data_IF_408072014243
#
_entry.id   IF_408072014243
#
_cell.length_a   1.000
_cell.length_b   1.000
_cell.length_c   1.000
_cell.angle_alpha   90.00
_cell.angle_beta   90.00
_cell.angle_gamma   90.00
#
_symmetry.space_group_name_H-M   'P 1'
#
loop_
_entity.id
_entity.type
_entity.pdbx_description
1 polymer ?
#
# COMPACT_ATOMS: atom_id res chain seq x y z
N UNK A 1 41.15 -53.07 -18.80
CA UNK A 1 40.02 -52.47 -18.19
C UNK A 1 39.90 -50.82 -18.41
N UNK A 2 41.35 -50.29 -18.36
CA UNK A 2 41.32 -49.01 -18.63
C UNK A 2 40.55 -48.34 -19.72
N UNK A 3 40.67 -48.93 -21.44
CA UNK A 3 40.19 -48.85 -22.61
C UNK A 3 38.75 -48.70 -22.39
N UNK A 4 38.34 -49.72 -21.61
CA UNK A 4 36.99 -49.83 -21.75
C UNK A 4 35.84 -48.49 -21.28
N UNK A 5 36.97 -47.88 -20.31
CA UNK A 5 36.62 -47.19 -19.13
C UNK A 5 36.82 -45.61 -20.12
N UNK A 6 38.19 -45.65 -20.71
CA UNK A 6 38.24 -44.28 -21.45
C UNK A 6 36.85 -44.42 -22.62
N UNK A 7 36.69 -45.35 -23.65
CA UNK A 7 35.47 -45.26 -24.32
C UNK A 7 34.04 -45.01 -23.61
N UNK A 8 33.73 -45.68 -22.91
CA UNK A 8 32.34 -45.51 -22.30
C UNK A 8 32.32 -44.02 -21.57
N UNK A 9 33.53 -42.72 -21.04
CA UNK A 9 33.62 -41.41 -20.96
C UNK A 9 33.88 -40.88 -22.21
N UNK A 10 34.51 -41.76 -23.20
CA UNK A 10 34.16 -40.53 -24.34
C UNK A 10 32.13 -40.21 -25.34
N UNK A 11 31.98 -41.51 -24.80
CA UNK A 11 30.80 -42.00 -25.25
C UNK A 11 29.72 -41.32 -24.37
N UNK A 12 30.06 -41.06 -23.10
CA UNK A 12 29.26 -39.82 -22.13
C UNK A 12 29.31 -38.45 -22.60
N UNK A 13 30.66 -38.05 -23.34
CA UNK A 13 30.92 -36.60 -23.17
C UNK A 13 30.44 -36.23 -25.02
N UNK A 14 30.26 -37.38 -25.47
CA UNK A 14 29.48 -37.19 -26.69
C UNK A 14 28.39 -36.96 -26.70
N UNK A 15 27.38 -37.62 -25.96
CA UNK A 15 25.53 -37.45 -25.77
C UNK A 15 25.69 -36.70 -25.23
N UNK A 16 26.26 -35.28 -23.80
CA UNK A 16 25.99 -34.15 -23.52
C UNK A 16 26.23 -32.92 -24.52
N UNK A 17 26.72 -33.25 -25.83
CA UNK A 17 26.53 -32.27 -26.80
C UNK A 17 25.11 -32.13 -27.58
N UNK A 18 24.63 -33.11 -27.18
CA UNK A 18 23.41 -33.19 -28.02
C UNK A 18 21.73 -32.07 -26.95
N UNK A 19 22.81 -30.90 -27.19
CA UNK A 19 21.48 -29.83 -26.53
C UNK A 19 20.78 -30.00 -27.62
N UNK A 20 19.86 -29.77 -28.15
CA UNK A 20 18.77 -29.82 -29.48
C UNK A 20 18.32 -28.27 -28.86
N UNK A 21 19.17 -26.98 -29.22
CA UNK A 21 18.72 -25.67 -29.63
C UNK A 21 18.16 -25.53 -30.67
N UNK A 22 16.91 -24.56 -30.81
CA UNK A 22 16.09 -23.86 -31.72
C UNK A 22 17.20 -22.91 -32.94
N UNK A 23 17.54 -22.82 -33.89
CA UNK A 23 17.98 -22.66 -35.17
C UNK A 23 17.51 -20.89 -34.53
N UNK A 24 18.32 -20.04 -34.74
CA UNK A 24 18.04 -18.60 -35.20
C UNK A 24 17.01 -18.54 -35.90
N UNK A 25 16.85 -18.23 -37.30
CA UNK A 25 15.72 -18.38 -38.05
C UNK A 25 14.45 -19.15 -37.91
N UNK A 26 14.16 -19.92 -37.15
CA UNK A 26 13.12 -20.53 -36.03
C UNK A 26 12.99 -19.81 -35.03
N UNK A 27 13.40 -18.58 -34.36
CA UNK A 27 12.79 -17.87 -33.37
C UNK A 27 11.62 -17.29 -34.04
N UNK A 28 10.69 -17.15 -32.86
CA UNK A 28 9.12 -16.21 -33.41
C UNK A 28 8.49 -16.95 -34.27
N UNK A 29 8.75 -18.49 -35.06
CA UNK A 29 7.82 -19.23 -36.24
C UNK A 29 6.78 -19.76 -35.24
N UNK A 30 7.66 -20.36 -34.36
CA UNK A 30 6.91 -21.70 -33.67
C UNK A 30 6.47 -21.23 -32.15
N UNK A 31 7.33 -20.66 -31.64
CA UNK A 31 7.15 -20.52 -30.34
C UNK A 31 6.34 -18.91 -30.01
N UNK A 32 5.85 -18.91 -29.21
CA UNK A 32 4.87 -18.11 -28.82
C UNK A 32 5.59 -17.69 -27.03
N UNK A 33 4.90 -16.52 -26.57
CA UNK A 33 5.61 -16.09 -25.40
C UNK A 33 4.35 -15.39 -25.22
N UNK A 34 3.64 -15.15 -23.45
CA UNK A 34 2.94 -14.67 -23.14
C UNK A 34 2.99 -14.80 -21.51
N UNK A 35 3.10 -13.01 -21.24
CA UNK A 35 3.23 -12.78 -20.36
C UNK A 35 2.23 -12.63 -19.18
N UNK A 36 2.26 -13.01 -18.34
CA UNK A 36 1.44 -12.33 -17.15
C UNK A 36 2.17 -12.05 -15.51
N UNK A 37 0.95 -11.13 -14.87
CA UNK A 37 1.76 -10.60 -13.52
C UNK A 37 0.42 -11.53 -12.35
N UNK A 38 -0.54 -12.34 -12.51
CA UNK A 38 -1.25 -12.63 -11.54
C UNK A 38 -2.30 -12.03 -10.87
N UNK A 39 -2.76 -12.83 -10.08
CA UNK A 39 -4.14 -12.02 -9.71
C UNK A 39 -3.78 -10.74 -8.90
N UNK A 40 -4.21 -9.79 -9.04
CA UNK A 40 -4.04 -8.08 -8.62
C UNK A 40 -4.30 -7.70 -7.11
N UNK A 41 -3.73 -7.88 -6.70
CA UNK A 41 -3.80 -7.14 -4.82
C UNK A 41 -3.75 -5.47 -5.05
N UNK A 42 -3.58 -4.90 -5.30
CA UNK A 42 -3.52 -3.29 -5.43
C UNK A 42 -3.13 -2.53 -6.78
N UNK A 43 -3.54 -1.81 -6.87
CA UNK A 43 -3.19 -1.31 -8.35
C UNK A 43 -3.79 0.51 -8.09
N UNK A 44 -2.62 1.27 -8.54
CA UNK A 44 -2.48 2.74 -8.30
C UNK A 44 -2.63 3.31 -9.79
N UNK A 45 -3.21 4.24 -10.16
CA UNK A 45 -3.82 4.54 -11.30
C UNK A 45 -2.50 5.96 -11.67
N UNK A 46 -2.05 6.10 -12.51
CA UNK A 46 -0.75 7.08 -12.62
C UNK A 46 -1.32 7.66 -13.93
N UNK A 47 -1.80 8.90 -14.09
CA UNK A 47 -2.28 9.82 -15.26
C UNK A 47 -1.37 11.10 -15.33
N UNK A 48 -0.52 11.42 -16.13
CA UNK A 48 0.33 12.50 -16.10
C UNK A 48 -0.37 13.31 -17.14
N UNK A 49 -0.45 14.88 -17.10
CA UNK A 49 -1.63 15.65 -18.27
C UNK A 49 -0.74 15.29 -19.60
N UNK A 50 0.77 15.03 -19.58
CA UNK A 50 1.34 14.81 -21.17
C UNK A 50 2.05 13.86 -20.83
N UNK A 51 1.83 12.74 -20.30
CA UNK A 51 2.76 11.55 -20.39
C UNK A 51 1.78 10.42 -20.82
N UNK A 52 2.48 8.98 -20.80
CA UNK A 52 1.92 8.12 -20.96
C UNK A 52 0.89 7.39 -19.43
N UNK A 53 -0.38 6.81 -19.79
CA UNK A 53 -1.19 6.59 -19.03
C UNK A 53 -0.85 5.38 -18.81
N UNK A 54 -0.26 4.67 -17.36
CA UNK A 54 -0.45 3.59 -16.74
C UNK A 54 -1.19 3.48 -15.36
N UNK A 55 -1.02 2.06 -15.12
CA UNK A 55 -1.50 1.63 -14.04
C UNK A 55 -0.63 0.63 -13.28
N UNK A 56 0.04 1.33 -12.42
CA UNK A 56 0.97 0.13 -11.68
C UNK A 56 0.25 -0.95 -10.60
N UNK A 57 0.92 -1.91 -10.71
CA UNK A 57 0.12 -3.12 -10.39
C UNK A 57 0.91 -4.17 -9.29
N UNK A 58 0.41 -4.43 -7.79
CA UNK A 58 1.15 -5.23 -7.03
C UNK A 58 0.15 -6.99 -7.38
N UNK A 59 0.71 -8.02 -7.35
CA UNK A 59 -0.18 -8.81 -7.49
C UNK A 59 0.26 -10.18 -6.08
N UNK A 60 -0.82 -11.10 -6.26
CA UNK A 60 -0.47 -12.19 -5.22
C UNK A 60 0.46 -12.89 -5.54
N UNK A 61 0.97 -13.01 -6.67
CA UNK A 61 2.20 -14.05 -7.17
C UNK A 61 3.28 -12.63 -6.42
N UNK A 62 3.61 -11.94 -6.21
CA UNK A 62 4.49 -11.16 -5.24
C UNK A 62 5.95 -10.45 -6.61
N UNK A 63 4.44 -9.65 -8.11
CA UNK A 63 5.00 -9.00 -8.76
C UNK A 63 4.24 -7.63 -8.93
N UNK A 64 5.68 -7.64 -8.86
CA UNK A 64 5.29 -5.48 -9.65
C UNK A 64 5.29 -5.17 -10.77
N UNK A 65 4.48 -4.81 -11.47
CA UNK A 65 4.09 -4.41 -12.77
C UNK A 65 3.69 -3.35 -13.21
N UNK A 66 4.25 -2.39 -14.21
CA UNK A 66 3.70 -1.43 -15.03
C UNK A 66 2.94 -1.83 -16.12
N UNK A 67 1.60 -1.50 -16.20
CA UNK A 67 1.03 -1.66 -17.29
C UNK A 67 0.73 -0.35 -18.38
N UNK A 68 -0.05 -0.27 -19.50
CA UNK A 68 0.02 0.71 -20.22
C UNK A 68 -1.99 0.49 -19.83
N UNK A 69 -2.48 1.74 -19.41
CA UNK A 69 -4.09 1.88 -19.33
C UNK A 69 -4.73 1.78 -20.64
N UNK A 70 -4.39 2.15 -21.85
CA UNK A 70 -5.41 1.55 -23.02
C UNK A 70 -4.75 0.13 -23.77
N UNK A 71 -4.22 -0.17 -23.24
CA UNK A 71 -3.30 -2.15 -24.56
C UNK A 71 -3.49 -2.76 -23.13
N UNK A 72 -3.26 -2.64 -22.33
CA UNK A 72 -3.16 -3.84 -21.36
C UNK A 72 -1.63 -4.61 -20.97
N UNK A 73 -0.72 -3.95 -22.05
CA UNK A 73 0.47 -4.28 -22.63
C UNK A 73 1.58 -3.90 -20.85
N UNK A 74 1.97 -5.07 -20.97
CA UNK A 74 3.22 -4.45 -19.85
C UNK A 74 4.33 -4.05 -20.26
N UNK A 75 4.92 -2.98 -19.47
CA UNK A 75 5.94 -2.33 -19.74
C UNK A 75 6.95 -2.58 -19.52
N UNK A 76 6.92 -2.91 -18.05
CA UNK A 76 7.77 -3.79 -17.22
C UNK A 76 6.95 -4.57 -15.95
N UNK A 77 7.94 -5.87 -15.53
CA UNK A 77 7.18 -6.38 -14.47
C UNK A 77 8.49 -6.76 -13.74
N UNK A 78 8.46 -6.74 -12.34
CA UNK A 78 9.56 -7.66 -11.44
C UNK A 78 8.94 -8.37 -10.31
N UNK A 79 9.46 -9.88 -10.45
CA UNK A 79 8.93 -10.97 -9.44
C UNK A 79 9.86 -10.96 -8.65
N UNK A 80 9.38 -11.02 -7.43
CA UNK A 80 10.25 -10.70 -5.54
C UNK A 80 10.11 -11.93 -5.06
N UNK A 81 10.91 -12.38 -4.43
CA UNK A 81 11.10 -13.56 -3.87
C UNK A 81 9.88 -13.80 -2.79
N UNK A 82 9.65 -15.31 -2.56
CA UNK A 82 8.34 -15.52 -1.94
C UNK A 82 8.36 -14.62 -0.39
N UNK A 83 9.96 -14.71 -0.45
CA UNK A 83 9.65 -14.21 1.54
C UNK A 83 9.74 -12.57 1.67
N UNK A 84 9.09 -12.01 0.69
CA UNK A 84 9.33 -10.65 0.53
C UNK A 84 7.55 -10.05 -0.10
N UNK A 85 6.62 -10.46 0.29
CA UNK A 85 5.14 -10.12 -0.06
C UNK A 85 5.06 -8.94 -0.08
N UNK A 86 4.72 -7.44 -0.68
CA UNK A 86 4.67 -6.39 -1.18
C UNK A 86 2.94 -5.98 -0.49
N UNK A 87 3.35 -5.24 0.38
CA UNK A 87 2.28 -5.00 2.04
C UNK A 87 1.24 -4.09 0.94
N UNK A 88 2.07 -2.91 0.46
CA UNK A 88 1.73 -1.34 -0.08
C UNK A 88 2.47 -0.91 -1.17
N UNK A 89 1.75 -0.34 -2.14
CA UNK A 89 2.62 0.54 -3.96
C UNK A 89 1.74 1.60 -3.31
N UNK A 90 2.46 2.49 -3.98
CA UNK A 90 2.34 4.57 -4.11
C UNK A 90 3.05 4.61 -5.50
N UNK A 91 2.79 5.98 -5.63
CA UNK A 91 3.53 6.20 -6.80
C UNK A 91 4.18 8.11 -5.64
N UNK A 92 5.59 7.94 -5.79
CA UNK A 92 6.39 8.90 -5.40
C UNK A 92 6.67 9.78 -6.50
N UNK A 93 6.77 11.55 -6.20
CA UNK A 93 6.92 12.66 -6.59
C UNK A 93 6.54 12.28 -8.33
N UNK A 94 5.38 11.35 -8.54
CA UNK A 94 4.97 11.40 -10.55
C UNK A 94 6.21 9.85 -11.29
N UNK A 95 7.51 10.45 -10.45
CA UNK A 95 8.74 9.52 -11.41
C UNK A 95 8.93 8.65 -10.40
N UNK A 96 8.66 7.89 -9.25
CA UNK A 96 8.78 6.44 -9.17
C UNK A 96 7.87 5.84 -8.31
N UNK A 97 8.14 4.71 -8.42
CA UNK A 97 6.95 3.58 -7.88
C UNK A 97 7.47 3.31 -6.57
N UNK A 98 7.35 3.08 -5.58
CA UNK A 98 7.63 3.58 -3.68
C UNK A 98 6.75 1.83 -3.47
N UNK A 99 7.10 0.57 -2.90
CA UNK A 99 6.89 -0.46 -2.73
C UNK A 99 7.32 -0.82 -1.08
N UNK A 100 6.52 -1.01 -0.73
CA UNK A 100 6.30 -1.31 0.91
C UNK A 100 6.20 -2.94 1.03
N UNK A 101 6.94 -3.56 1.60
CA UNK A 101 7.24 -4.94 1.40
C UNK A 101 8.00 -5.69 3.02
N UNK A 102 7.45 -7.12 3.37
CA UNK A 102 7.77 -7.59 4.12
C UNK A 102 7.78 -7.17 5.56
N UNK A 103 6.42 -6.90 5.74
CA UNK A 103 5.69 -5.88 6.78
C UNK A 103 6.26 -5.29 7.59
N UNK A 104 6.64 -4.30 6.05
CA UNK A 104 7.19 -3.20 6.26
C UNK A 104 8.80 -2.81 6.35
N UNK A 105 9.36 -4.18 6.18
CA UNK A 105 10.51 -4.13 7.03
C UNK A 105 11.62 -3.55 5.36
N UNK A 106 10.97 -3.57 4.59
CA UNK A 106 11.64 -3.25 3.27
C UNK A 106 10.91 -1.86 2.25
N UNK A 107 11.67 -1.08 2.12
CA UNK A 107 10.98 0.22 1.14
C UNK A 107 11.86 0.69 -0.16
N UNK A 108 10.93 0.20 -1.27
CA UNK A 108 11.68 -0.21 -2.48
C UNK A 108 11.38 1.21 -2.81
N UNK A 109 12.36 2.11 -4.27
CA UNK A 109 12.07 2.85 -5.33
C UNK A 109 12.75 1.95 -6.46
N UNK A 110 11.24 2.14 -7.73
CA UNK A 110 11.57 1.77 -9.06
C UNK A 110 11.48 3.22 -9.78
N UNK A 111 12.23 3.41 -10.69
CA UNK A 111 12.07 4.06 -11.78
C UNK A 111 10.59 4.01 -12.81
N UNK A 112 9.58 4.86 -12.81
CA UNK A 112 8.23 4.56 -13.43
C UNK A 112 8.40 4.30 -14.64
N UNK A 113 9.55 4.89 -15.79
CA UNK A 113 9.57 4.27 -17.05
C UNK A 113 9.68 3.24 -17.06
N UNK A 114 11.17 2.43 -16.61
CA UNK A 114 11.55 1.20 -17.00
C UNK A 114 11.93 0.35 -16.24
N UNK A 115 11.52 0.36 -14.74
CA UNK A 115 11.44 -0.29 -13.67
C UNK A 115 12.66 -0.64 -13.13
N UNK A 116 13.12 0.26 -13.20
CA UNK A 116 15.24 0.11 -12.58
C UNK A 116 14.95 0.72 -11.25
N UNK A 117 15.14 -0.58 -10.35
CA UNK A 117 15.53 0.15 -9.12
C UNK A 117 16.56 0.89 -8.66
N UNK A 118 15.84 2.07 -7.80
CA UNK A 118 17.24 3.07 -7.77
C UNK A 118 17.54 3.33 -6.21
N UNK A 119 16.84 2.71 -5.36
CA UNK A 119 17.22 2.12 -4.27
C UNK A 119 16.36 1.52 -3.12
N UNK A 120 16.95 0.84 -2.42
CA UNK A 120 16.01 -0.02 -1.44
C UNK A 120 16.71 0.57 -0.04
N UNK A 121 15.81 0.11 0.73
CA UNK A 121 16.37 0.76 2.49
C UNK A 121 15.57 -0.24 3.59
N UNK A 122 16.41 -0.80 4.30
CA UNK A 122 15.70 -1.97 5.58
C UNK A 122 14.99 -0.94 6.37
N UNK A 123 13.93 -1.07 6.77
CA UNK A 123 13.26 -0.52 8.27
C UNK A 123 13.63 -1.86 9.12
N UNK A 124 14.01 -1.48 10.46
CA UNK A 124 13.99 -1.85 11.45
C UNK A 124 12.56 -2.15 12.13
N UNK A 125 12.36 -3.49 11.92
CA UNK A 125 10.66 -3.79 13.05
C UNK A 125 10.93 -4.44 14.38
N UNK A 126 10.88 -3.66 15.08
CA UNK A 126 10.74 -4.10 16.40
C UNK A 126 9.46 -5.20 16.63
N UNK A 127 8.07 -4.61 16.50
CA UNK A 127 7.20 -5.81 16.70
C UNK A 127 6.41 -5.89 15.33
N UNK A 128 5.93 -7.14 15.21
CA UNK A 128 4.90 -7.45 14.84
C UNK A 128 3.63 -6.39 14.28
N UNK A 129 3.15 -5.53 13.87
CA UNK A 129 1.99 -4.47 13.56
C UNK A 129 1.94 -4.37 12.10
N UNK A 130 1.05 -3.97 12.12
CA UNK A 130 0.05 -3.47 10.65
C UNK A 130 1.11 -2.19 10.36
N UNK A 131 1.81 -2.68 9.34
CA UNK A 131 2.54 -1.98 8.05
C UNK A 131 1.60 -0.89 7.45
N UNK A 132 1.84 0.92 7.38
CA UNK A 132 1.14 1.54 6.25
C UNK A 132 2.46 2.46 5.58
N UNK A 133 2.10 2.61 4.31
CA UNK A 133 2.99 3.53 3.35
C UNK A 133 1.88 5.26 3.12
N UNK A 134 2.80 6.04 3.90
CA UNK A 134 1.86 6.65 3.11
C UNK A 134 3.35 8.14 2.40
N UNK A 135 2.71 8.10 1.11
CA UNK A 135 3.31 9.05 0.03
C UNK A 135 2.69 10.76 0.01
N UNK A 136 3.07 11.58 0.21
CA UNK A 136 2.47 12.92 -0.17
C UNK A 136 2.32 13.24 -1.27
N UNK A 137 0.74 13.85 -1.40
CA UNK A 137 0.52 14.36 -2.56
C UNK A 137 1.36 15.66 -3.44
N UNK A 138 2.33 15.34 -4.18
CA UNK A 138 2.64 16.68 -4.82
C UNK A 138 2.91 17.92 -4.78
N UNK A 139 2.88 18.86 -3.97
CA UNK A 139 2.58 20.19 -4.01
C UNK A 139 3.27 20.59 -4.09
N UNK A 140 4.48 21.12 -5.23
CA UNK A 140 5.27 22.37 -5.07
C UNK A 140 6.64 21.81 -5.17
N UNK A 141 7.41 22.16 -6.20
CA UNK A 141 9.09 21.91 -6.39
C UNK A 141 10.04 21.91 -4.94
N UNK A 142 9.42 22.30 -3.92
CA UNK A 142 10.73 23.09 -2.54
C UNK A 142 9.92 21.96 -1.54
N UNK A 143 9.55 21.05 -1.57
CA UNK A 143 9.31 20.79 -0.47
C UNK A 143 9.86 19.17 0.16
N UNK A 144 10.13 18.74 1.04
CA UNK A 144 10.97 17.60 1.49
C UNK A 144 10.65 16.37 1.37
N UNK A 145 10.86 16.00 -0.08
CA UNK A 145 9.99 14.80 -0.50
C UNK A 145 10.12 13.81 0.27
N UNK A 146 9.51 13.58 1.55
CA UNK A 146 9.59 12.38 2.46
C UNK A 146 8.54 11.59 2.71
N UNK A 147 8.71 10.01 2.29
CA UNK A 147 8.11 9.14 2.59
C UNK A 147 7.46 8.85 3.80
N UNK A 148 6.50 8.87 4.28
CA UNK A 148 6.34 8.36 5.96
C UNK A 148 5.91 6.37 5.90
N UNK A 149 6.68 6.04 6.46
CA UNK A 149 6.84 4.55 7.00
C UNK A 149 6.15 3.90 8.28
N UNK A 150 4.65 3.53 8.63
CA UNK A 150 4.68 2.74 9.98
C UNK A 150 5.16 1.59 9.93
N UNK A 151 5.61 0.71 10.56
CA UNK A 151 6.13 -0.31 10.99
C UNK A 151 6.74 -0.69 12.13
N UNK A 152 6.60 -1.80 12.74
CA UNK A 152 7.35 -2.42 14.42
C UNK A 152 6.90 -1.00 15.47
N UNK A 153 6.09 -0.46 15.04
CA UNK A 153 5.95 0.66 16.39
C UNK A 153 6.18 1.70 16.21
N UNK A 154 7.12 2.38 15.15
CA UNK A 154 7.69 3.37 14.60
C UNK A 154 7.29 4.09 13.49
N UNK A 155 7.22 5.35 13.21
CA UNK A 155 6.73 6.02 12.47
C UNK A 155 8.40 6.61 11.35
N UNK A 156 8.44 5.93 10.28
CA UNK A 156 9.95 6.39 10.14
C UNK A 156 9.51 7.33 8.51
N UNK A 157 10.57 8.34 8.89
CA UNK A 157 10.67 9.13 7.59
C UNK A 157 11.76 8.88 6.52
N UNK A 158 11.48 9.14 5.39
CA UNK A 158 12.38 8.22 4.47
C UNK A 158 12.67 9.57 3.27
N UNK A 159 13.95 10.00 2.82
CA UNK A 159 13.60 10.84 1.69
C UNK A 159 13.62 10.01 0.71
N UNK A 160 12.92 10.40 0.24
CA UNK A 160 12.13 9.39 -1.85
C UNK A 160 13.26 9.72 -2.83
N UNK A 161 14.39 10.40 -2.60
CA UNK A 161 15.78 10.45 -3.42
C UNK A 161 16.36 9.48 -3.14
N UNK A 162 17.07 8.60 -2.02
CA UNK A 162 17.70 7.96 -2.02
C UNK A 162 17.17 6.97 -0.75
N UNK A 163 16.57 6.81 -0.20
CA UNK A 163 16.16 5.93 0.40
C UNK A 163 16.59 6.25 2.24
N UNK A 164 17.03 7.11 2.14
CA UNK A 164 17.86 7.57 3.34
C UNK A 164 16.76 7.73 4.63
N UNK A 165 16.88 7.32 5.68
CA UNK A 165 16.30 7.38 7.15
C UNK A 165 16.23 8.76 7.59
N UNK A 166 15.51 9.88 7.77
CA UNK A 166 15.62 10.93 7.93
C UNK A 166 15.59 11.31 9.59
N UNK A 167 14.24 10.46 9.90
CA UNK A 167 14.11 10.36 11.44
C UNK A 167 13.63 9.14 11.59
N UNK A 168 13.13 8.65 13.48
CA UNK A 168 12.53 7.75 13.32
C UNK A 168 11.88 8.09 14.74
N UNK A 169 10.26 7.70 14.82
CA UNK A 169 9.64 8.12 16.07
C UNK A 169 9.00 6.86 16.39
N UNK A 170 9.79 6.51 17.33
CA UNK A 170 8.60 5.14 18.59
C UNK A 170 7.36 5.88 19.10
N UNK A 171 6.55 4.90 19.01
CA UNK A 171 4.81 4.91 19.49
C UNK A 171 4.80 3.73 20.72
N UNK A 172 5.43 4.52 22.38
CA UNK A 172 5.66 3.34 23.46
C UNK A 172 4.16 3.32 24.12
N UNK A 173 2.83 2.45 23.61
CA UNK A 173 1.84 2.51 23.61
C UNK A 173 1.44 1.14 23.51
N UNK A 174 1.14 0.80 24.71
CA UNK A 174 0.59 -1.00 24.42
C UNK A 174 -0.52 -1.55 24.27
N UNK A 175 -1.26 -1.73 22.96
CA UNK A 175 -2.57 -2.28 22.63
C UNK A 175 -2.64 -0.91 21.52
N UNK A 176 -1.96 -0.35 20.93
CA UNK A 176 -1.77 0.88 19.63
C UNK A 176 -1.45 0.28 18.54
N UNK A 177 -3.22 0.26 17.85
CA UNK A 177 -3.10 -0.45 16.74
C UNK A 177 -3.19 1.34 15.45
N UNK A 178 -2.35 1.39 15.00
CA UNK A 178 -2.56 2.35 14.17
C UNK A 178 -3.31 2.10 12.91
N UNK A 179 -4.18 2.95 12.79
CA UNK A 179 -5.51 2.71 11.34
C UNK A 179 -4.54 3.60 10.19
N UNK A 180 -4.33 5.03 10.45
CA UNK A 180 -3.94 5.93 9.12
C UNK A 180 -3.43 6.81 9.76
N UNK A 181 -1.79 6.95 8.62
CA UNK A 181 -1.22 8.19 8.66
C UNK A 181 -1.36 9.18 7.46
N UNK A 182 -1.78 10.15 7.50
CA UNK A 182 -2.01 11.35 6.78
C UNK A 182 -1.44 12.67 6.36
N UNK A 183 -1.48 13.66 5.98
CA UNK A 183 -0.77 14.67 6.42
C UNK A 183 -1.51 16.08 5.35
N UNK A 184 -2.29 17.05 5.68
CA UNK A 184 -2.98 18.03 5.39
C UNK A 184 -2.43 18.85 4.28
N UNK A 185 -2.86 18.87 3.37
CA UNK A 185 -2.54 20.09 2.40
C UNK A 185 -2.03 21.17 2.38
N UNK A 186 -0.31 21.20 2.32
CA UNK A 186 0.05 22.32 2.97
C UNK A 186 0.81 22.67 4.70
N UNK A 187 0.23 21.47 5.22
CA UNK A 187 0.73 21.50 6.41
C UNK A 187 2.35 20.74 6.46
N UNK A 188 2.88 21.12 7.66
CA UNK A 188 3.77 20.25 8.24
C UNK A 188 4.00 19.29 9.21
N UNK A 189 2.49 19.20 9.50
CA UNK A 189 2.10 18.41 10.36
C UNK A 189 1.76 16.79 9.78
N UNK A 190 2.07 16.00 10.77
CA UNK A 190 1.66 14.40 10.35
C UNK A 190 0.52 14.14 11.24
N UNK A 191 -0.38 13.52 10.93
CA UNK A 191 -1.59 12.77 11.63
C UNK A 191 -1.51 11.14 11.61
N UNK A 192 -1.05 10.84 12.95
CA UNK A 192 -1.03 9.47 12.88
C UNK A 192 -2.39 9.05 13.87
N UNK A 193 -3.40 8.17 13.28
CA UNK A 193 -4.57 7.67 14.05
C UNK A 193 -4.88 6.52 14.32
N UNK A 194 -5.02 5.97 15.36
CA UNK A 194 -5.30 4.70 15.84
C UNK A 194 -5.80 4.30 17.22
N UNK A 195 -6.29 3.27 17.49
CA UNK A 195 -6.69 2.83 18.40
C UNK A 195 -6.15 2.09 19.53
N UNK A 196 -5.81 2.62 20.92
CA UNK A 196 -5.50 2.22 21.94
C UNK A 196 -5.99 0.83 22.60
N UNK A 197 -7.04 0.77 22.80
CA UNK A 197 -8.15 -0.58 22.86
C UNK A 197 -9.40 -0.36 22.05
N UNK A 198 -10.12 -1.68 22.47
CA UNK A 198 -12.04 -1.12 21.80
C UNK A 198 -12.20 0.16 21.62
N UNK A 199 -12.25 1.13 22.30
CA UNK A 199 -13.14 1.67 22.80
C UNK A 199 -12.60 3.54 22.79
N UNK A 200 -11.25 3.58 22.40
CA UNK A 200 -10.16 4.19 22.43
C UNK A 200 -9.87 5.11 20.72
N UNK A 201 -10.10 6.39 20.70
CA UNK A 201 -9.36 6.76 19.28
C UNK A 201 -8.25 7.63 19.73
N UNK A 202 -7.11 7.70 19.58
CA UNK A 202 -6.35 8.93 19.55
C UNK A 202 -5.61 9.08 18.25
N UNK A 203 -5.56 10.53 18.32
CA UNK A 203 -4.24 10.87 17.18
C UNK A 203 -3.70 11.61 17.76
N UNK A 204 -2.49 11.52 16.96
CA UNK A 204 -0.83 12.14 17.56
C UNK A 204 -0.66 12.92 16.30
N UNK A 205 -0.51 14.06 16.92
CA UNK A 205 -0.18 15.03 15.68
C UNK A 205 1.66 15.63 15.96
N UNK A 206 2.21 14.81 14.61
CA UNK A 206 4.02 14.97 14.75
C UNK A 206 4.60 15.90 13.66
N UNK A 207 5.68 15.96 13.89
CA UNK A 207 5.94 17.17 12.83
C UNK A 207 7.15 16.47 11.96
N UNK A 208 6.46 17.08 10.81
CA UNK A 208 7.14 15.84 9.74
C UNK A 208 8.56 16.28 9.17
N UNK A 209 9.09 16.98 9.86
CA UNK A 209 10.66 17.57 9.40
C UNK A 209 11.31 16.95 10.68
N UNK A 210 10.59 16.53 11.73
CA UNK A 210 11.99 16.52 12.41
C UNK A 210 11.34 15.74 13.56
N UNK A 211 9.83 14.71 13.60
CA UNK A 211 9.41 13.32 13.98
C UNK A 211 9.36 14.17 15.74
N UNK A 212 9.03 15.30 15.90
CA UNK A 212 8.52 15.95 17.28
C UNK A 212 7.12 15.72 17.34
N UNK A 213 6.95 14.83 18.41
CA UNK A 213 5.38 14.44 18.81
C UNK A 213 4.95 16.38 19.31
N UNK A 214 4.13 16.73 18.87
CA UNK A 214 3.51 18.16 18.65
C UNK A 214 2.23 18.19 20.09
N UNK A 215 1.69 17.33 19.54
CA UNK A 215 0.33 17.24 20.37
C UNK A 215 -0.32 15.69 20.35
N UNK A 216 -1.29 15.45 21.56
CA UNK A 216 -1.74 14.28 21.49
C UNK A 216 -3.34 14.33 21.92
N UNK A 217 -4.02 13.89 21.13
CA UNK A 217 -5.86 13.91 21.72
C UNK A 217 -6.03 12.71 21.78
N UNK A 218 -6.90 11.85 22.91
CA UNK A 218 -8.09 10.77 22.59
C UNK A 218 -9.14 11.39 22.89
N UNK A 219 -10.17 10.21 22.28
CA UNK A 219 -11.90 10.48 22.39
C UNK A 219 -12.16 9.16 22.90
N UNK A 220 -12.84 8.50 23.44
CA UNK A 220 -13.58 7.39 23.90
C UNK A 220 -14.97 7.40 22.70
N UNK A 221 -14.93 6.48 22.14
CA UNK A 221 -16.50 5.85 21.90
C UNK A 221 -16.96 4.53 22.54
N UNK A 222 -17.94 4.62 22.64
CA UNK A 222 -18.54 4.00 23.47
C UNK A 222 -18.88 2.59 23.40
N UNK A 223 -19.19 2.56 21.92
CA UNK A 223 -19.80 1.14 21.47
C UNK A 223 -18.90 0.48 21.22
N UNK A 224 -17.58 1.08 20.91
CA UNK A 224 -16.44 0.31 20.24
C UNK A 224 -16.16 0.09 19.22
N UNK A 225 -14.96 -0.47 18.53
CA UNK A 225 -14.39 -0.70 17.51
C UNK A 225 -13.95 -2.37 16.90
N UNK A 226 -14.29 -2.66 15.73
CA UNK A 226 -14.10 -3.60 15.26
C UNK A 226 -12.76 -3.92 14.97
N UNK A 227 -11.59 -2.96 14.88
CA UNK A 227 -10.24 -2.76 14.42
C UNK A 227 -10.17 -2.54 12.56
N UNK A 228 -11.11 -2.65 12.17
CA UNK A 228 -11.62 -2.26 10.48
C UNK A 228 -11.67 -0.51 10.40
N UNK A 229 -10.49 -0.04 9.76
CA UNK A 229 -10.53 1.07 9.48
C UNK A 229 -9.53 1.25 8.05
N UNK A 230 -10.58 2.67 7.76
CA UNK A 230 -10.20 3.25 6.02
C UNK A 230 -9.76 5.05 6.30
N UNK A 231 -8.85 5.10 5.85
CA UNK A 231 -8.57 6.30 5.80
C UNK A 231 -9.20 7.03 4.57
N UNK A 232 -10.16 8.01 4.49
CA UNK A 232 -10.69 8.98 3.57
C UNK A 232 -10.03 9.37 2.82
N UNK A 233 -9.72 10.64 3.65
CA UNK A 233 -9.12 11.89 3.32
C UNK A 233 -7.92 12.23 4.18
N UNK A 234 -7.49 13.54 4.31
CA UNK A 234 -6.29 14.02 5.13
C UNK A 234 -6.63 14.27 7.06
N UNK A 235 -8.11 14.36 6.97
CA UNK A 235 -8.81 14.54 8.14
C UNK A 235 -9.65 13.38 8.37
N UNK A 236 -10.36 12.70 7.91
CA UNK A 236 -10.87 11.50 8.21
C UNK A 236 -10.94 10.32 7.89
N UNK A 237 -11.19 9.55 9.05
CA UNK A 237 -10.81 8.19 8.92
C UNK A 237 -12.61 7.51 9.12
N UNK A 238 -12.85 6.62 8.01
CA UNK A 238 -14.28 5.60 8.42
C UNK A 238 -13.67 3.93 9.09
N UNK A 239 -14.72 3.78 10.01
CA UNK A 239 -14.30 2.70 11.05
C UNK A 239 -15.74 1.81 11.15
N UNK A 240 -15.72 0.81 11.28
CA UNK A 240 -16.58 -0.20 11.85
C UNK A 240 -16.72 0.16 13.28
N UNK A 241 -17.92 0.05 13.91
CA UNK A 241 -18.52 -0.60 15.33
C UNK A 241 -18.18 -1.67 15.74
N UNK A 242 -18.18 -1.69 16.93
CA UNK A 242 -18.01 -3.50 17.65
C UNK A 242 -18.75 -4.33 17.32
N UNK A 243 -20.44 -4.00 16.42
CA UNK A 243 -21.33 -5.00 15.82
C UNK A 243 -21.37 -4.87 14.70
N UNK A 244 -20.32 -4.17 13.97
CA UNK A 244 -20.59 -3.77 12.27
C UNK A 244 -21.62 -3.41 11.81
N UNK A 245 -22.31 -2.85 13.03
CA UNK A 245 -23.94 -2.40 12.29
C UNK A 245 -23.95 -1.14 11.91
N UNK A 246 -22.62 -0.32 12.25
CA UNK A 246 -22.72 1.12 12.14
C UNK A 246 -21.72 1.32 11.99
N UNK A 247 -21.40 2.45 10.82
CA UNK A 247 -20.21 3.30 9.98
C UNK A 247 -20.13 4.55 10.97
N UNK A 248 -19.01 4.15 11.41
CA UNK A 248 -18.15 5.91 12.14
C UNK A 248 -17.16 6.43 11.31
N UNK A 249 -17.59 7.68 11.17
CA UNK A 249 -16.82 8.62 10.73
C UNK A 249 -16.20 9.66 11.76
N UNK A 250 -14.69 9.07 11.80
CA UNK A 250 -13.79 9.84 13.12
C UNK A 250 -13.14 11.50 12.05
N UNK A 251 -13.35 12.31 12.46
CA UNK A 251 -13.11 13.50 11.75
C UNK A 251 -12.13 14.13 13.25
N UNK A 252 -11.09 14.53 12.37
CA UNK A 252 -9.75 14.61 13.00
C UNK A 252 -9.00 16.08 12.69
N UNK A 253 -9.88 17.11 12.04
CA UNK A 253 -9.34 18.29 12.00
C UNK A 253 -8.71 19.27 12.83
N UNK A 254 -7.06 19.61 12.86
CA UNK A 254 -6.94 20.10 14.09
C UNK A 254 -6.60 19.67 15.13
N UNK A 255 -6.45 18.23 15.25
CA UNK A 255 -6.49 17.14 16.21
C UNK A 255 -7.59 16.98 17.21
N UNK A 256 -8.57 17.83 17.13
CA UNK A 256 -9.97 17.34 17.72
C UNK A 256 -10.77 16.18 17.09
N UNK A 257 -11.27 15.58 17.71
CA UNK A 257 -12.14 13.99 16.97
C UNK A 257 -13.03 14.56 17.58
N UNK A 258 -14.00 14.27 16.79
CA UNK A 258 -15.11 13.85 16.39
C UNK A 258 -15.48 12.89 15.60
N UNK A 259 -17.13 12.51 16.01
CA UNK A 259 -17.82 10.97 15.95
C UNK A 259 -19.14 11.78 14.97
N UNK A 260 -19.14 10.49 13.84
CA UNK A 260 -20.98 10.54 12.76
C UNK A 260 -20.47 9.68 12.70
N UNK A 261 -21.90 9.03 13.51
CA UNK A 261 -22.34 7.65 13.00
C UNK A 261 -23.66 7.31 11.89
N UNK A 262 -23.81 6.63 11.34
CA UNK A 262 -24.55 6.39 10.30
C UNK A 262 -24.67 4.30 10.05
N UNK A 263 -25.77 4.01 11.03
CA UNK A 263 -26.37 2.96 10.62
C UNK A 263 -26.29 2.27 9.50
N UNK A 264 -25.47 1.18 9.24
CA UNK A 264 -25.63 0.89 7.82
C UNK A 264 -27.14 -0.12 7.17
N UNK A 265 -28.63 -0.23 7.94
CA UNK A 265 -29.33 -0.14 7.59
C UNK A 265 -29.94 1.02 6.25
N UNK A 266 -29.47 2.21 6.75
CA UNK A 266 -29.77 3.59 5.75
C UNK A 266 -29.29 3.47 4.86
N UNK A 267 -28.74 2.77 4.64
CA UNK A 267 -27.42 2.12 3.16
C UNK A 267 -28.12 1.23 2.41
N UNK A 268 -28.34 0.09 2.94
CA UNK A 268 -28.58 -1.36 2.91
C UNK A 268 -30.09 -1.67 3.79
N UNK A 269 -30.62 -2.16 3.22
CA UNK A 269 -31.94 -2.65 3.91
C UNK A 269 -32.26 -4.17 4.41
N UNK A 270 -31.03 -4.84 3.75
CA UNK A 270 -31.14 -6.25 4.65
C UNK A 270 -30.44 -6.26 5.78
N UNK A 271 -30.86 -7.60 6.43
CA UNK A 271 -31.06 -7.64 7.80
C UNK A 271 -29.82 -8.46 8.58
N UNK A 272 -29.04 -9.17 7.86
CA UNK A 272 -27.67 -9.66 8.57
C UNK A 272 -26.73 -9.31 7.93
N UNK A 273 -26.07 -8.72 8.02
CA UNK A 273 -25.08 -7.90 6.97
C UNK A 273 -23.67 -8.52 7.95
N UNK A 274 -22.65 -9.24 7.17
CA UNK A 274 -21.23 -9.27 7.30
C UNK A 274 -20.61 -8.03 6.68
N UNK A 275 -20.58 -6.57 7.10
CA UNK A 275 -19.69 -5.58 6.68
C UNK A 275 -18.14 -5.52 6.92
N UNK A 276 -17.51 -5.62 5.47
CA UNK A 276 -16.26 -5.28 5.22
C UNK A 276 -15.65 -4.06 4.68
N UNK A 277 -14.46 -3.23 5.35
CA UNK A 277 -14.55 -2.43 4.29
C UNK A 277 -13.22 -2.66 3.22
N UNK A 278 -13.60 -1.46 2.19
CA UNK A 278 -12.81 -2.18 0.90
C UNK A 278 -11.94 -0.98 0.41
N UNK A 279 -10.38 -0.82 0.51
CA UNK A 279 -9.85 0.06 0.52
C UNK A 279 -9.76 0.74 -0.80
N UNK A 280 -10.05 1.84 -0.94
CA UNK A 280 -10.05 3.11 -1.82
C UNK A 280 -9.34 4.14 -1.56
N UNK A 281 -8.37 4.21 -3.19
CA UNK A 281 -7.45 5.38 -3.07
C UNK A 281 -8.29 6.75 -3.76
N UNK A 282 -9.34 7.14 -3.26
CA UNK A 282 -10.08 8.20 -4.15
C UNK A 282 -10.70 9.15 -2.55
N UNK A 283 -9.83 10.40 -2.82
CA UNK A 283 -10.04 11.15 -1.76
C UNK A 283 -11.32 11.26 -1.42
N UNK A 284 -12.05 10.95 -0.54
CA UNK A 284 -13.55 11.37 -0.07
C UNK A 284 -14.25 10.00 -0.20
N UNK A 285 -13.45 9.14 -0.70
CA UNK A 285 -14.62 7.90 -1.12
C UNK A 285 -14.41 6.92 -0.12
N UNK A 286 -15.45 5.76 -0.73
CA UNK A 286 -14.74 4.52 0.56
C UNK A 286 -15.95 3.58 0.03
N UNK A 287 -15.39 2.09 -0.08
CA UNK A 287 -16.67 1.16 -0.51
C UNK A 287 -16.22 0.01 0.74
N UNK A 288 -17.57 -0.34 0.66
CA UNK A 288 -17.97 -1.53 1.88
C UNK A 288 -18.58 -2.40 0.86
N UNK A 289 -18.32 -3.82 1.47
CA UNK A 289 -18.80 -5.07 1.18
C UNK A 289 -19.90 -5.79 2.26
N UNK A 290 -20.92 -5.14 1.50
CA UNK A 290 -22.05 -5.83 2.47
C UNK A 290 -22.79 -7.16 1.67
N UNK A 291 -22.29 -8.26 2.44
CA UNK A 291 -22.50 -10.06 1.90
C UNK A 291 -21.87 -9.82 1.05
N UNK A 292 -23.09 -10.14 -0.32
CA UNK A 292 -23.00 -9.94 -2.12
C UNK A 292 -22.44 -8.33 -2.75
N UNK A 293 -22.86 -7.52 -1.84
CA UNK A 293 -22.71 -6.22 -2.59
C UNK A 293 -21.69 -5.27 -2.29
N UNK A 294 -21.39 -4.57 -3.31
CA UNK A 294 -20.34 -3.51 -2.63
C UNK A 294 -20.83 -1.87 -3.23
N UNK A 295 -20.84 -1.22 -2.41
CA UNK A 295 -21.46 -0.22 -2.09
C UNK A 295 -20.08 0.98 -2.16
N UNK A 296 -20.28 2.03 -2.78
CA UNK A 296 -19.34 3.06 -3.08
C UNK A 296 -19.77 4.47 -2.78
N UNK A 297 -19.56 4.70 -1.62
CA UNK A 297 -19.65 5.73 -0.76
C UNK A 297 -19.28 7.43 -0.98
N UNK A 298 -19.86 8.05 -0.98
CA UNK A 298 -18.93 9.32 -1.23
C UNK A 298 -19.42 10.44 0.55
N UNK A 299 -18.09 10.50 1.16
CA UNK A 299 -18.32 10.81 3.15
C UNK A 299 -18.05 12.93 1.93
N UNK A 300 -19.15 13.10 2.82
CA UNK A 300 -19.55 15.01 2.82
C UNK A 300 -18.24 15.36 4.03
N UNK A 301 -18.11 16.52 4.00
CA UNK A 301 -16.70 17.22 4.81
C UNK A 301 -17.78 17.15 6.63
N UNK A 302 -18.85 17.01 6.57
CA UNK A 302 -20.01 16.89 8.25
C UNK A 302 -20.18 15.51 8.16
N UNK A 303 -19.58 14.46 7.65
CA UNK A 303 -19.43 12.91 8.00
C UNK A 303 -20.65 12.04 7.37
N UNK A 304 -21.64 13.11 6.73
CA UNK A 304 -22.97 12.69 6.21
C UNK A 304 -22.87 11.53 4.80
N UNK A 305 -23.35 10.84 4.66
CA UNK A 305 -22.56 9.68 3.26
C UNK A 305 -24.60 9.88 2.51
N UNK A 306 -23.50 9.90 0.81
CA UNK A 306 -24.36 10.21 -0.10
C UNK A 306 -24.26 8.67 -1.33
N UNK A 307 -25.77 8.48 -1.22
CA UNK A 307 -25.40 7.36 -2.25
C UNK A 307 -25.40 8.05 -3.91
N UNK A 308 -24.59 7.38 -4.53
CA UNK A 308 -24.54 7.55 -6.00
C UNK A 308 -25.44 6.98 -6.98
#
# INVERSE_FOLDING_TARGET
>A
MAVRASLLFLLLLSSSLLAAGLYEDQVGLADWHQKYIGKTKQAVFHTQKAGRKRVVVSTEENAIASLDLRTGDIYWRHVLGKNDPIDQIDVALGKYVVTLSSEGSVLRAWNLPDGQMIWESSLRVLKASKSLLYVPANIGVEKDNIIHVYSGGCLHAISSMDGEVVWTKEFASEGLNIQGVSQPLGGGIIYIVGFTSTAHVVVYQVNGKTGELLNQNSLAYPSGFSGEALQVSSDMLVALDAARSTLVTINFQGGDISFHQTPISNLVQESFVMTSLLPVKVNGMFAAKVDSTVLLARVKRHGCFRDN
#
